data_IF_514105000975
#
_entry.id   IF_514105000975
#
_cell.length_a   1.000
_cell.length_b   1.000
_cell.length_c   1.000
_cell.angle_alpha   90.00
_cell.angle_beta   90.00
_cell.angle_gamma   90.00
#
_symmetry.space_group_name_H-M   'P 1'
#
loop_
_entity.id
_entity.type
_entity.pdbx_description
1 polymer ?
#
# COMPACT_ATOMS: atom_id res chain seq x y z
N UNK A 1 -28.69 4.37 17.77
CA UNK A 1 -28.04 4.54 16.10
C UNK A 1 -26.76 3.79 15.93
N UNK A 2 -26.79 2.60 14.60
CA UNK A 2 -25.03 2.29 14.70
C UNK A 2 -24.46 3.48 13.66
N UNK A 3 -22.82 2.58 13.92
CA UNK A 3 -22.09 3.74 13.48
C UNK A 3 -21.62 3.08 11.83
N UNK A 4 -21.47 4.09 11.38
CA UNK A 4 -21.66 3.60 9.65
C UNK A 4 -20.02 4.15 9.21
N UNK A 5 -19.51 3.43 8.08
CA UNK A 5 -18.20 4.01 7.38
C UNK A 5 -18.95 4.16 5.99
N UNK A 6 -18.76 5.21 5.48
CA UNK A 6 -19.49 6.03 4.22
C UNK A 6 -18.45 6.14 3.41
N UNK A 7 -18.59 5.92 2.27
CA UNK A 7 -18.01 6.16 1.23
C UNK A 7 -19.07 6.85 0.21
N UNK A 8 -19.40 7.87 0.28
CA UNK A 8 -20.44 9.09 -0.67
C UNK A 8 -20.11 9.28 -2.19
N UNK A 9 -18.76 9.04 -2.58
CA UNK A 9 -18.29 8.83 -4.24
C UNK A 9 -18.85 7.51 -4.88
N UNK A 10 -18.74 6.37 -3.91
CA UNK A 10 -18.72 5.13 -4.24
C UNK A 10 -20.76 4.89 -4.08
N UNK A 11 -20.53 5.25 -3.38
CA UNK A 11 -22.16 4.81 -2.30
C UNK A 11 -22.20 4.10 -1.96
N UNK A 12 -21.18 3.69 -0.98
CA UNK A 12 -21.08 2.60 -0.15
C UNK A 12 -21.40 2.64 1.32
N UNK A 13 -21.69 2.08 2.07
CA UNK A 13 -21.85 2.14 3.23
C UNK A 13 -21.99 0.87 4.03
N UNK A 14 -20.93 1.25 5.07
CA UNK A 14 -20.61 -0.26 6.00
C UNK A 14 -21.61 -0.31 7.18
N UNK A 15 -22.13 -0.42 8.07
CA UNK A 15 -22.65 -0.77 9.31
C UNK A 15 -21.44 -1.65 10.43
N UNK A 16 -21.06 -1.14 11.62
CA UNK A 16 -20.20 -1.34 11.96
C UNK A 16 -20.59 -1.56 13.94
N UNK A 17 -20.96 -3.19 13.75
CA UNK A 17 -21.24 -3.18 15.17
C UNK A 17 -20.25 -3.24 16.25
N UNK A 18 -19.98 -1.75 16.89
CA UNK A 18 -18.97 -2.00 17.80
C UNK A 18 -19.51 -1.93 19.13
N UNK A 19 -18.66 -2.75 20.25
CA UNK A 19 -19.38 -2.58 21.35
C UNK A 19 -19.75 -1.20 22.02
N UNK A 20 -20.48 -1.31 23.19
CA UNK A 20 -20.92 0.04 23.64
C UNK A 20 -20.35 0.69 24.30
N UNK A 21 -18.90 0.25 24.63
CA UNK A 21 -17.89 0.96 25.66
C UNK A 21 -17.09 1.69 24.98
N UNK A 22 -16.53 0.87 23.31
CA UNK A 22 -16.02 1.90 22.48
C UNK A 22 -16.53 2.85 21.43
N UNK A 23 -17.77 2.42 21.18
CA UNK A 23 -18.87 3.58 21.20
C UNK A 23 -19.41 4.28 21.29
N UNK A 24 -19.28 4.35 22.65
CA UNK A 24 -19.16 5.93 23.65
C UNK A 24 -18.30 6.45 23.59
N UNK A 25 -16.51 5.94 23.62
CA UNK A 25 -15.90 6.13 24.04
C UNK A 25 -15.09 6.79 22.36
N UNK A 26 -15.66 6.48 21.50
CA UNK A 26 -15.72 7.00 20.19
C UNK A 26 -16.49 8.76 20.13
N UNK A 27 -17.31 8.26 20.72
CA UNK A 27 -18.17 9.76 20.87
C UNK A 27 -17.57 10.89 21.62
N UNK A 28 -16.87 10.29 22.64
CA UNK A 28 -16.06 11.47 23.36
C UNK A 28 -14.96 11.91 22.45
N UNK A 29 -14.08 11.44 21.81
CA UNK A 29 -13.04 11.53 20.83
C UNK A 29 -13.57 12.58 20.39
N UNK A 30 -15.08 11.84 19.10
CA UNK A 30 -14.82 13.12 17.82
C UNK A 30 -15.25 14.45 18.62
N UNK A 31 -16.19 14.63 19.69
CA UNK A 31 -16.51 15.76 20.31
C UNK A 31 -15.39 16.32 21.04
N UNK A 32 -14.35 15.54 21.50
CA UNK A 32 -13.21 16.86 21.59
C UNK A 32 -12.00 17.16 20.36
N UNK A 33 -12.25 16.54 19.68
CA UNK A 33 -11.62 16.85 18.36
C UNK A 33 -12.49 17.86 17.78
N UNK A 34 -13.52 18.17 17.34
CA UNK A 34 -14.34 19.12 16.93
C UNK A 34 -14.36 20.34 17.98
N UNK A 35 -14.93 20.20 19.37
CA UNK A 35 -14.44 21.40 20.38
C UNK A 35 -13.11 22.09 20.43
N UNK A 36 -12.12 21.32 20.32
CA UNK A 36 -10.58 22.11 20.46
C UNK A 36 -10.53 22.75 19.10
N UNK A 37 -11.10 22.42 17.85
CA UNK A 37 -10.58 22.80 16.77
C UNK A 37 -9.96 22.17 15.81
N UNK A 38 -9.04 21.24 16.37
CA UNK A 38 -7.78 20.30 15.86
C UNK A 38 -8.06 19.23 15.80
N UNK A 39 -8.85 19.11 14.79
CA UNK A 39 -9.00 17.55 14.10
C UNK A 39 -7.67 16.40 13.58
N UNK A 40 -6.84 17.37 12.87
CA UNK A 40 -5.96 16.87 12.48
C UNK A 40 -4.65 15.93 12.66
N UNK A 41 -4.52 15.57 14.28
CA UNK A 41 -4.07 14.94 15.00
C UNK A 41 -4.35 14.01 14.98
N UNK A 42 -5.83 13.86 15.50
CA UNK A 42 -7.05 12.57 15.13
C UNK A 42 -7.18 12.11 14.01
N UNK A 43 -7.17 12.86 12.89
CA UNK A 43 -7.60 11.94 11.70
C UNK A 43 -6.42 11.45 11.11
N UNK A 44 -5.08 12.01 11.32
CA UNK A 44 -3.99 10.95 11.35
C UNK A 44 -3.53 9.49 11.37
N UNK A 45 -4.06 9.75 12.80
CA UNK A 45 -4.03 8.39 13.81
C UNK A 45 -5.16 7.35 12.77
N UNK A 46 -6.59 7.83 12.58
CA UNK A 46 -7.16 7.65 11.97
C UNK A 46 -7.05 7.04 10.53
N UNK A 47 -6.40 8.14 9.41
CA UNK A 47 -6.21 7.37 8.51
C UNK A 47 -4.75 6.58 8.55
N UNK A 48 -3.69 6.35 9.61
CA UNK A 48 -3.17 5.10 9.52
C UNK A 48 -3.43 4.41 9.86
N UNK A 49 -4.64 4.57 11.06
CA UNK A 49 -5.25 3.02 11.51
C UNK A 49 -5.61 2.66 10.27
N UNK A 50 -6.78 2.90 9.38
CA UNK A 50 -7.37 2.73 8.25
C UNK A 50 -6.44 1.89 7.42
N UNK A 51 -5.13 2.53 6.95
CA UNK A 51 -4.08 2.23 6.36
C UNK A 51 -3.99 0.42 6.74
N UNK A 52 -4.08 0.22 7.94
CA UNK A 52 -3.43 -0.77 8.41
C UNK A 52 -4.47 -2.58 8.49
N UNK A 53 -5.81 -1.85 8.11
CA UNK A 53 -6.99 -2.90 8.18
C UNK A 53 -7.05 -3.42 6.52
N UNK A 54 -6.71 -2.53 5.55
CA UNK A 54 -6.52 -2.92 4.46
C UNK A 54 -6.29 -4.78 4.39
N UNK A 55 -6.78 -5.03 3.07
CA UNK A 55 -6.26 -6.48 2.77
C UNK A 55 -4.59 -6.52 2.03
N UNK A 56 -3.78 -7.60 2.60
CA UNK A 56 -2.15 -7.15 2.07
C UNK A 56 -1.84 -6.76 0.69
N UNK A 57 -2.81 -7.42 -0.48
CA UNK A 57 -3.02 -6.95 -1.52
C UNK A 57 -3.53 -5.84 -2.38
N UNK A 58 -3.80 -5.05 -1.14
CA UNK A 58 -4.19 -3.41 -1.36
C UNK A 58 -3.21 -2.76 -0.29
N UNK A 59 -2.47 -3.53 0.04
CA UNK A 59 -1.94 -2.19 0.78
C UNK A 59 -0.41 -1.57 0.17
N UNK A 60 0.09 -0.72 0.06
CA UNK A 60 1.20 0.34 -0.54
C UNK A 60 2.13 -1.13 -0.28
N UNK A 61 3.11 -1.08 -1.89
CA UNK A 61 4.11 -1.88 -2.06
C UNK A 61 5.60 -1.20 -0.76
N UNK A 62 6.22 -2.48 -0.08
CA UNK A 62 7.30 -2.01 0.41
C UNK A 62 8.19 -1.14 -0.49
N UNK A 63 9.21 -0.51 0.35
CA UNK A 63 10.40 0.14 0.05
C UNK A 63 11.09 -0.98 -1.10
N UNK A 64 11.11 -1.71 -0.33
CA UNK A 64 12.16 -3.16 -1.09
C UNK A 64 11.84 -3.54 -2.32
N UNK A 65 10.45 -3.47 -2.48
CA UNK A 65 10.11 -3.44 -3.39
C UNK A 65 9.59 -3.22 -4.29
N UNK A 66 9.52 -1.45 -4.27
CA UNK A 66 9.60 -0.69 -5.25
C UNK A 66 11.18 -0.59 -5.79
N UNK A 67 11.54 -0.63 -4.91
CA UNK A 67 13.20 -0.58 -5.29
C UNK A 67 13.59 -1.46 -6.31
N UNK A 68 13.45 -2.77 -5.96
CA UNK A 68 13.22 -4.15 -6.87
C UNK A 68 13.12 -4.12 -8.23
N UNK A 69 11.74 -3.19 -8.17
CA UNK A 69 11.06 -3.52 -9.47
C UNK A 69 11.39 -2.20 -10.36
N UNK A 70 11.80 -1.05 -9.60
CA UNK A 70 12.54 0.06 -10.30
C UNK A 70 13.75 -0.18 -11.41
N UNK A 71 14.57 -1.09 -10.13
CA UNK A 71 16.31 -1.75 -10.91
C UNK A 71 15.69 -2.70 -12.19
N UNK A 72 14.22 -3.83 -11.98
CA UNK A 72 13.95 -4.64 -13.12
C UNK A 72 13.55 -3.60 -14.34
N UNK A 73 12.63 -2.78 -14.22
CA UNK A 73 12.37 -1.70 -15.27
C UNK A 73 13.22 -0.95 -15.93
N UNK A 74 14.32 -0.32 -15.18
CA UNK A 74 15.07 0.21 -15.68
C UNK A 74 16.41 -1.02 -16.65
N UNK A 75 16.33 -2.48 -16.04
CA UNK A 75 17.30 -3.42 -16.46
C UNK A 75 16.74 -3.64 -18.31
N UNK A 76 15.33 -4.01 -17.61
CA UNK A 76 14.58 -4.04 -18.82
C UNK A 76 13.90 -3.37 -20.23
N UNK A 77 14.17 -2.00 -19.38
CA UNK A 77 13.50 -1.04 -20.68
C UNK A 77 12.46 -0.89 -20.97
N UNK A 78 11.62 -1.08 -19.53
CA UNK A 78 10.19 -1.38 -19.93
C UNK A 78 9.34 -0.64 -18.15
N UNK A 79 7.96 -0.06 -18.78
CA UNK A 79 6.81 1.13 -17.60
C UNK A 79 6.88 0.34 -16.75
N UNK A 80 7.37 0.54 -15.51
CA UNK A 80 6.32 -0.06 -14.26
C UNK A 80 5.12 1.24 -14.29
N UNK A 81 3.99 -0.72 -13.84
CA UNK A 81 2.57 0.48 -13.99
C UNK A 81 2.64 0.69 -13.19
N UNK A 82 1.38 2.15 -13.12
CA UNK A 82 0.91 2.98 -11.97
C UNK A 82 0.30 1.96 -10.67
N UNK A 83 -0.39 0.90 -11.15
CA UNK A 83 -1.20 0.07 -10.23
C UNK A 83 0.19 -0.71 -9.01
N UNK A 84 1.06 -1.07 -9.28
CA UNK A 84 2.36 -1.77 -9.07
C UNK A 84 3.04 -0.56 -8.07
N UNK A 85 2.55 0.34 -8.49
CA UNK A 85 3.23 1.38 -6.89
C UNK A 85 2.40 1.65 -6.18
N UNK A 86 1.09 1.43 -6.62
CA UNK A 86 -0.13 1.96 -5.62
C UNK A 86 -0.33 1.18 -4.80
N UNK A 87 -0.18 -0.95 -5.03
CA UNK A 87 -0.84 -1.86 -4.50
C UNK A 87 0.43 -2.90 -4.24
N UNK A 88 0.22 -3.81 -3.38
CA UNK A 88 0.99 -4.85 -3.06
C UNK A 88 0.94 -5.46 -4.17
N UNK A 89 0.11 -6.08 -4.23
CA UNK A 89 -0.82 -7.70 -4.96
C UNK A 89 -0.62 -7.16 -6.43
N UNK A 90 -0.90 -5.73 -6.85
CA UNK A 90 0.17 -5.65 -8.33
C UNK A 90 1.06 -5.45 -8.64
N UNK A 91 2.18 -4.91 -7.64
CA UNK A 91 3.58 -5.11 -7.53
C UNK A 91 4.00 -6.55 -7.53
N UNK A 92 3.19 -7.30 -6.66
CA UNK A 92 3.59 -8.92 -6.58
C UNK A 92 3.78 -9.51 -7.93
N UNK A 93 2.55 -9.33 -8.62
CA UNK A 93 2.36 -9.56 -9.95
C UNK A 93 3.00 -9.05 -10.96
N UNK A 94 3.52 -8.42 -11.02
CA UNK A 94 4.71 -7.10 -11.74
C UNK A 94 5.97 -8.02 -11.55
N UNK A 95 6.43 -8.54 -9.86
CA UNK A 95 8.06 -9.20 -9.56
C UNK A 95 7.70 -10.39 -9.98
N UNK A 96 6.64 -11.27 -10.02
CA UNK A 96 6.04 -12.36 -9.92
C UNK A 96 6.80 -12.44 -11.83
N UNK A 97 6.18 -11.96 -12.77
CA UNK A 97 6.08 -11.94 -14.01
C UNK A 97 7.97 -11.51 -14.51
N UNK A 98 8.31 -10.59 -14.32
CA UNK A 98 9.60 -10.11 -14.73
C UNK A 98 11.15 -9.93 -13.87
N UNK A 99 10.52 -10.67 -12.40
CA UNK A 99 12.06 -11.60 -11.60
C UNK A 99 12.76 -12.21 -12.69
N UNK A 100 12.03 -13.38 -13.68
CA UNK A 100 13.07 -14.28 -14.00
C UNK A 100 13.79 -13.60 -15.09
N UNK A 101 13.11 -12.71 -15.89
CA UNK A 101 13.73 -12.34 -17.05
C UNK A 101 14.74 -11.49 -16.34
N UNK A 102 14.59 -10.40 -15.75
CA UNK A 102 15.95 -9.76 -14.61
C UNK A 102 16.92 -10.78 -14.26
N UNK A 103 16.62 -11.89 -13.66
CA UNK A 103 17.68 -12.28 -13.48
C UNK A 103 18.40 -13.50 -14.44
N UNK A 104 17.63 -13.51 -15.98
CA UNK A 104 18.55 -13.99 -16.79
C UNK A 104 19.27 -13.22 -17.15
N UNK A 105 18.71 -11.62 -17.22
CA UNK A 105 20.09 -10.49 -17.48
C UNK A 105 21.18 -10.49 -16.77
N UNK A 106 20.92 -10.79 -15.51
CA UNK A 106 22.00 -10.64 -14.90
C UNK A 106 23.44 -11.21 -14.97
N UNK A 107 22.50 -12.78 -14.79
CA UNK A 107 23.28 -13.35 -15.70
C UNK A 107 24.15 -13.44 -16.70
N UNK A 108 23.53 -13.04 -17.29
CA UNK A 108 24.15 -13.05 -19.04
C UNK A 108 25.35 -11.87 -18.79
N UNK A 109 24.96 -10.38 -17.64
CA UNK A 109 25.89 -9.67 -17.46
C UNK A 109 27.24 -10.38 -16.82
N UNK A 110 26.54 -11.04 -15.67
CA UNK A 110 27.98 -11.67 -14.99
C UNK A 110 28.87 -12.53 -15.66
N UNK A 111 28.23 -13.19 -16.75
CA UNK A 111 29.14 -13.98 -17.67
C UNK A 111 29.95 -13.53 -18.65
N UNK A 112 29.31 -12.34 -19.35
CA UNK A 112 29.97 -11.59 -20.19
C UNK A 112 31.25 -11.00 -19.16
N UNK A 113 31.22 -10.26 -18.16
CA UNK A 113 32.00 -9.73 -17.25
C UNK A 113 33.19 -10.83 -17.13
N UNK A 114 33.11 -11.95 -16.72
CA UNK A 114 33.75 -12.95 -16.25
C UNK A 114 34.50 -13.48 -18.13
N UNK A 115 34.11 -13.29 -18.79
CA UNK A 115 34.67 -14.19 -19.78
C UNK A 115 35.51 -13.10 -20.35
N UNK A 116 35.20 -11.49 -20.01
CA UNK A 116 36.26 -10.72 -20.54
C UNK A 116 37.26 -10.29 -19.99
N UNK A 117 37.68 -11.01 -18.41
CA UNK A 117 38.43 -11.58 -17.34
C UNK A 117 39.77 -12.34 -17.51
N UNK A 118 39.03 -13.03 -18.80
CA UNK A 118 39.80 -13.96 -19.02
C UNK A 118 40.76 -14.27 -19.87
#
# INVERSE_FOLDING_TARGET
MPLRLVDDDLDLSLEIAMSWNYREALGVQLHRCLAAGASAPFEWRLITSLASILDDDLQPPTKSQVSYALSIAKALAISLPGEALQYKGSMKQFLNRHAPMFREHQQKYSSNTQTQQS
#
